data_IF_008910404423
#
_entry.id   IF_008910404423
#
_cell.length_a   1.000
_cell.length_b   1.000
_cell.length_c   1.000
_cell.angle_alpha   90.00
_cell.angle_beta   90.00
_cell.angle_gamma   90.00
#
_symmetry.space_group_name_H-M   'P 1'
#
loop_
_entity.id
_entity.type
_entity.pdbx_description
1 polymer ?
#
# COMPACT_ATOMS: atom_id res chain seq x y z
N UNK A 1 12.52 -1.44 -17.76
CA UNK A 1 11.83 -0.42 -16.81
C UNK A 1 10.22 -1.75 -16.24
N UNK A 2 9.84 -1.63 -15.28
CA UNK A 2 8.95 -2.20 -14.70
C UNK A 2 7.42 -1.85 -15.05
N UNK A 3 6.66 -2.02 -15.94
CA UNK A 3 5.80 -1.32 -15.78
C UNK A 3 4.97 -1.28 -14.34
N UNK A 4 4.58 -0.50 -13.82
CA UNK A 4 3.61 -0.77 -12.52
C UNK A 4 2.18 -0.34 -13.34
N UNK A 5 1.55 -1.49 -13.34
CA UNK A 5 0.15 -1.32 -14.42
C UNK A 5 -0.96 -0.02 -13.64
N UNK A 6 -1.19 0.68 -14.78
CA UNK A 6 -2.27 1.85 -14.26
C UNK A 6 -3.63 0.92 -14.51
N UNK A 7 -4.06 0.81 -13.56
CA UNK A 7 -5.53 -0.53 -13.96
C UNK A 7 -5.94 -0.84 -12.87
N UNK A 8 -5.04 -1.50 -11.81
CA UNK A 8 -5.77 -1.54 -10.46
C UNK A 8 -6.14 -1.18 -9.54
N UNK A 9 -7.32 -0.22 -10.39
CA UNK A 9 -8.59 0.03 -9.16
C UNK A 9 -8.83 -0.80 -8.36
N UNK A 10 -8.43 -0.46 -6.98
CA UNK A 10 -8.87 -1.31 -5.55
C UNK A 10 -10.59 -0.84 -5.66
N UNK A 11 -11.13 -1.91 -6.26
CA UNK A 11 -12.96 -1.47 -6.15
C UNK A 11 -13.54 -2.01 -4.64
N UNK A 12 -14.03 -1.00 -4.59
CA UNK A 12 -14.56 -1.59 -2.74
C UNK A 12 -15.97 -0.47 -2.22
N UNK A 13 -17.15 -1.02 -1.88
CA UNK A 13 -18.21 -0.39 -1.53
C UNK A 13 -17.78 0.83 -0.44
N UNK A 14 -18.34 1.53 -0.30
CA UNK A 14 -18.60 2.46 1.00
C UNK A 14 -19.58 1.72 1.71
N UNK A 15 -18.69 1.62 3.23
CA UNK A 15 -19.67 1.26 4.34
C UNK A 15 -20.38 2.11 5.30
N UNK A 16 -21.45 1.76 5.34
CA UNK A 16 -22.30 2.97 5.59
C UNK A 16 -22.17 3.61 7.32
N UNK A 17 -21.59 2.51 7.86
CA UNK A 17 -21.54 2.21 9.84
C UNK A 17 -20.86 1.39 9.88
N UNK A 18 -19.91 1.58 10.82
CA UNK A 18 -19.48 0.85 12.04
C UNK A 18 -19.62 0.32 13.35
N UNK A 19 -19.78 -0.39 14.28
CA UNK A 19 -19.81 -0.73 15.38
C UNK A 19 -19.21 -0.97 16.38
N UNK A 20 -19.41 -0.32 17.52
CA UNK A 20 -18.15 -0.93 18.54
C UNK A 20 -19.44 -0.77 20.07
N UNK A 21 -19.95 -2.41 20.19
CA UNK A 21 -20.86 -2.78 21.06
C UNK A 21 -22.06 -1.93 21.04
N UNK A 22 -22.45 -1.17 21.70
CA UNK A 22 -24.15 -0.55 21.32
C UNK A 22 -23.97 0.74 20.47
N UNK A 23 -22.61 1.17 20.44
CA UNK A 23 -22.45 2.81 19.61
C UNK A 23 -22.32 2.33 18.20
N UNK A 24 -23.28 2.76 17.15
CA UNK A 24 -23.37 3.06 15.77
C UNK A 24 -23.10 4.50 15.37
N UNK A 25 -21.23 4.38 14.56
CA UNK A 25 -20.56 5.30 14.01
C UNK A 25 -20.85 5.35 12.73
N UNK A 26 -21.11 6.25 12.24
CA UNK A 26 -20.75 6.29 10.38
C UNK A 26 -19.81 6.41 10.22
N UNK A 27 -19.80 5.13 8.99
CA UNK A 27 -17.98 4.75 8.65
C UNK A 27 -17.32 5.62 8.67
N UNK A 28 -17.53 7.11 7.37
CA UNK A 28 -16.63 7.86 7.01
C UNK A 28 -16.20 8.76 8.44
N UNK A 29 -17.02 8.71 9.83
CA UNK A 29 -16.71 10.05 10.97
C UNK A 29 -15.60 8.94 12.11
N UNK A 30 -15.86 7.07 11.42
CA UNK A 30 -15.30 6.09 12.54
C UNK A 30 -13.50 6.41 11.67
N UNK A 31 -13.61 6.35 10.48
CA UNK A 31 -12.38 6.08 9.42
C UNK A 31 -11.81 7.73 10.14
N UNK A 32 -12.34 8.92 10.05
CA UNK A 32 -11.66 10.65 10.84
C UNK A 32 -11.51 10.15 12.20
N UNK A 33 -12.10 9.64 13.20
CA UNK A 33 -11.67 9.52 14.11
C UNK A 33 -10.62 8.25 14.62
N UNK A 34 -10.46 7.50 13.82
CA UNK A 34 -9.35 6.39 14.26
C UNK A 34 -8.25 6.98 13.70
N UNK A 35 -8.42 7.99 12.28
CA UNK A 35 -6.93 8.25 12.05
C UNK A 35 -6.23 9.39 12.94
N UNK A 36 -6.77 10.01 13.52
CA UNK A 36 -6.71 11.45 14.78
C UNK A 36 -6.22 10.38 16.05
N UNK A 37 -7.03 8.93 16.43
CA UNK A 37 -6.16 8.31 17.20
C UNK A 37 -5.39 7.26 17.18
N UNK A 38 -4.90 6.75 15.85
CA UNK A 38 -4.03 6.07 15.35
C UNK A 38 -2.81 6.97 15.46
N UNK A 39 -2.83 8.15 15.48
CA UNK A 39 -1.70 8.83 15.24
C UNK A 39 -1.08 9.42 16.90
N UNK A 40 -1.99 9.85 17.26
CA UNK A 40 -1.70 10.83 18.39
C UNK A 40 -2.52 9.90 19.95
N UNK A 41 -3.32 8.72 19.82
CA UNK A 41 -3.84 8.51 20.55
C UNK A 41 -3.69 7.52 21.32
N UNK A 42 -4.41 7.51 22.78
CA UNK A 42 -3.94 6.86 24.03
C UNK A 42 -5.61 6.35 25.02
N UNK A 43 -4.97 4.91 25.37
CA UNK A 43 -6.53 4.54 26.42
C UNK A 43 -5.72 5.30 28.26
N UNK A 44 -6.63 5.63 28.63
CA UNK A 44 -6.47 6.02 30.13
C UNK A 44 -7.61 5.41 31.06
N UNK A 45 -7.15 5.01 32.32
CA UNK A 45 -8.22 4.66 33.02
C UNK A 45 -9.18 3.40 32.63
N UNK A 46 -10.23 3.33 33.13
CA UNK A 46 -11.19 2.12 32.52
C UNK A 46 -12.16 2.72 31.38
N UNK A 47 -12.38 4.05 31.12
CA UNK A 47 -13.21 4.70 30.33
C UNK A 47 -12.68 5.65 29.39
N UNK A 48 -11.27 6.30 29.60
CA UNK A 48 -10.46 7.85 29.09
C UNK A 48 -10.06 7.21 27.39
N UNK A 49 -10.70 7.91 26.91
CA UNK A 49 -10.04 8.00 25.73
C UNK A 49 -9.08 9.19 25.33
N UNK A 50 -7.94 9.23 24.75
CA UNK A 50 -7.38 10.57 24.73
C UNK A 50 -6.33 10.67 23.06
N UNK A 51 -6.94 11.88 22.69
CA UNK A 51 -5.42 12.20 21.80
C UNK A 51 -5.17 13.23 22.00
N UNK A 52 -3.59 13.12 21.58
CA UNK A 52 -2.37 14.27 22.20
C UNK A 52 -2.47 14.98 20.74
N UNK A 53 -2.56 16.45 21.14
CA UNK A 53 -2.66 17.47 20.52
C UNK A 53 -3.01 19.04 21.14
N UNK A 54 -1.98 19.24 20.94
CA UNK A 54 -1.26 21.12 21.87
C UNK A 54 -2.34 21.79 21.25
N UNK A 55 -2.80 22.87 22.01
CA UNK A 55 -3.74 23.90 21.83
C UNK A 55 -2.93 24.87 20.96
N UNK A 56 -4.04 25.33 19.73
CA UNK A 56 -3.34 25.82 18.52
C UNK A 56 -2.98 25.20 16.99
N UNK A 57 -3.17 24.34 17.61
CA UNK A 57 -2.68 22.53 16.32
C UNK A 57 -3.62 22.26 15.47
N UNK A 58 -3.65 22.91 14.23
CA UNK A 58 -4.40 23.00 14.00
C UNK A 58 -5.83 21.48 13.40
N UNK A 59 -5.09 20.49 13.91
CA UNK A 59 -6.24 19.26 13.69
C UNK A 59 -7.08 19.29 14.87
N UNK A 60 -6.60 20.53 16.05
CA UNK A 60 -7.09 19.87 17.61
C UNK A 60 -8.97 20.32 17.36
N UNK A 61 -9.34 21.31 16.51
CA UNK A 61 -9.97 22.11 16.43
C UNK A 61 -11.39 20.55 16.12
N UNK A 62 -10.46 20.08 14.62
CA UNK A 62 -10.98 19.08 14.29
C UNK A 62 -11.58 17.60 14.77
N UNK A 63 -10.38 17.34 15.65
CA UNK A 63 -10.53 16.26 16.70
C UNK A 63 -11.76 16.44 17.69
N UNK A 64 -11.64 18.02 18.69
CA UNK A 64 -13.08 18.37 18.88
C UNK A 64 -14.57 18.22 18.05
N UNK A 65 -14.57 18.36 17.09
CA UNK A 65 -15.80 17.96 16.65
C UNK A 65 -15.96 16.88 16.06
N UNK A 66 -15.03 15.80 15.56
CA UNK A 66 -14.89 14.67 15.49
C UNK A 66 -15.66 13.94 16.18
N UNK A 67 -15.48 14.16 17.68
CA UNK A 67 -15.82 13.35 18.95
C UNK A 67 -16.87 13.89 19.49
N UNK A 68 -17.72 15.09 19.25
CA UNK A 68 -18.83 15.99 19.62
C UNK A 68 -19.93 15.30 18.59
N UNK A 69 -19.11 14.99 17.06
CA UNK A 69 -20.08 14.54 16.40
C UNK A 69 -19.99 12.59 16.53
N UNK A 70 -19.06 11.83 17.54
CA UNK A 70 -19.75 10.90 17.22
C UNK A 70 -21.04 10.58 18.91
N UNK A 71 -20.97 11.46 19.28
CA UNK A 71 -21.65 11.86 20.73
C UNK A 71 -21.10 11.63 21.58
N UNK A 72 -20.35 12.54 22.16
CA UNK A 72 -19.53 12.65 23.26
C UNK A 72 -19.24 14.06 23.47
N UNK A 73 -18.89 14.36 24.62
CA UNK A 73 -18.34 15.80 25.13
C UNK A 73 -16.77 15.39 25.17
N UNK A 74 -16.18 16.30 24.74
CA UNK A 74 -15.06 16.33 24.40
C UNK A 74 -14.57 17.04 26.29
N UNK A 75 -13.56 17.21 26.67
CA UNK A 75 -12.47 17.74 27.81
C UNK A 75 -11.27 17.78 27.22
N UNK A 76 -10.92 19.29 27.09
CA UNK A 76 -9.84 20.20 26.67
C UNK A 76 -8.90 19.80 28.24
N UNK A 77 -7.84 19.81 27.12
CA UNK A 77 -6.63 20.70 28.47
C UNK A 77 -5.64 20.77 27.16
N UNK A 78 -4.62 21.40 27.85
CA UNK A 78 -3.10 22.07 26.45
C UNK A 78 -2.40 21.62 26.01
N UNK A 79 -2.93 19.94 26.14
CA UNK A 79 -1.87 19.00 25.58
C UNK A 79 -2.55 17.78 24.84
N UNK A 80 -4.05 17.61 25.18
CA UNK A 80 -4.86 16.51 24.49
C UNK A 80 -6.30 17.20 24.57
N UNK A 81 -6.79 16.92 23.73
CA UNK A 81 -8.26 15.85 23.67
C UNK A 81 -8.46 14.71 24.58
N UNK A 82 -9.47 14.70 25.30
CA UNK A 82 -9.94 13.57 25.74
C UNK A 82 -11.37 13.30 25.93
N UNK A 83 -11.96 12.14 25.97
CA UNK A 83 -13.77 11.67 26.31
C UNK A 83 -13.59 10.64 27.01
N UNK A 84 -14.68 9.91 27.52
CA UNK A 84 -15.10 8.87 28.42
C UNK A 84 -15.71 8.20 27.60
N UNK A 85 -15.90 6.69 27.37
CA UNK A 85 -16.32 5.89 26.56
C UNK A 85 -15.83 4.22 27.07
N UNK A 86 -16.08 3.56 27.81
CA UNK A 86 -15.59 2.20 28.06
C UNK A 86 -15.81 1.36 27.05
N UNK A 87 -16.97 1.22 26.08
CA UNK A 87 -17.12 0.71 24.61
C UNK A 87 -15.48 0.86 24.06
N UNK A 88 -15.97 1.93 23.88
CA UNK A 88 -14.63 2.77 22.60
C UNK A 88 -13.26 2.38 22.95
N UNK A 89 -13.16 2.76 24.79
CA UNK A 89 -12.15 2.79 25.32
C UNK A 89 -11.49 0.90 24.92
N UNK A 90 -11.96 -0.08 25.23
CA UNK A 90 -12.06 -0.82 25.26
C UNK A 90 -11.85 -1.55 23.86
N UNK A 91 -12.55 -1.17 23.25
CA UNK A 91 -12.22 -1.38 21.44
C UNK A 91 -10.86 -0.93 21.34
N UNK A 92 -10.32 0.56 21.66
CA UNK A 92 -9.36 0.85 21.63
C UNK A 92 -7.77 0.11 21.68
N UNK A 93 -8.27 -0.47 23.09
CA UNK A 93 -7.27 -1.19 23.84
C UNK A 93 -6.50 -2.21 23.01
N UNK A 94 -6.74 -3.08 21.75
CA UNK A 94 -6.95 -3.77 21.09
C UNK A 94 -5.57 -3.73 20.10
N UNK A 95 -5.26 -2.32 19.80
CA UNK A 95 -4.53 -1.55 18.99
C UNK A 95 -3.08 -1.42 19.43
N UNK A 96 -2.79 -1.37 21.05
CA UNK A 96 -1.69 -1.37 21.68
C UNK A 96 -1.09 -0.27 21.82
N UNK A 97 0.04 -0.14 21.94
CA UNK A 97 0.48 1.14 22.48
C UNK A 97 1.11 1.48 21.40
N UNK A 98 2.12 3.31 20.92
CA UNK A 98 2.80 3.33 19.94
C UNK A 98 3.71 2.52 19.10
N UNK A 99 4.60 1.84 19.32
CA UNK A 99 5.25 0.52 18.27
C UNK A 99 4.04 -0.58 18.32
N UNK A 100 3.47 -0.88 18.61
CA UNK A 100 2.19 -1.61 18.64
C UNK A 100 0.83 -1.73 17.48
N UNK A 101 0.61 -0.07 17.46
CA UNK A 101 -0.17 0.05 16.90
C UNK A 101 -0.70 -0.02 15.29
N UNK A 102 -2.02 -0.67 14.90
CA UNK A 102 -1.95 -0.82 13.15
C UNK A 102 -3.26 -0.37 13.17
N UNK A 103 -3.56 -0.51 11.70
CA UNK A 103 -4.84 0.23 11.03
C UNK A 103 -5.39 -1.34 11.18
N UNK A 104 -7.22 -1.23 10.98
CA UNK A 104 -8.11 -2.22 11.69
C UNK A 104 -8.64 -2.65 10.01
N UNK A 105 -8.80 -3.98 9.78
CA UNK A 105 -8.99 -4.59 8.76
C UNK A 105 -10.55 -3.72 8.02
N UNK A 106 -10.70 -3.27 8.63
CA UNK A 106 -12.50 -2.52 8.00
C UNK A 106 -12.31 -1.46 7.82
N UNK A 107 -10.86 -0.40 8.03
CA UNK A 107 -10.43 0.35 6.98
C UNK A 107 -9.56 0.37 5.55
N UNK A 108 -8.76 -0.95 6.10
CA UNK A 108 -7.93 -1.79 5.21
C UNK A 108 -9.06 -2.19 3.72
N UNK A 109 -10.58 -2.22 4.11
CA UNK A 109 -10.85 -3.19 3.12
C UNK A 109 -12.11 -1.96 2.39
N UNK A 110 -12.24 -0.81 3.28
CA UNK A 110 -12.92 0.42 2.61
C UNK A 110 -12.75 0.90 1.68
N UNK A 111 -13.60 1.90 1.20
CA UNK A 111 -13.72 2.28 -0.22
C UNK A 111 -12.54 3.02 -0.32
N UNK A 112 -11.74 3.42 -1.70
CA UNK A 112 -10.84 4.64 -1.92
C UNK A 112 -11.16 5.90 -1.00
N UNK A 113 -12.37 6.11 -1.59
CA UNK A 113 -13.00 7.38 -0.93
C UNK A 113 -13.07 7.60 0.61
N UNK A 114 -12.96 6.77 1.54
CA UNK A 114 -13.17 6.51 3.24
C UNK A 114 -11.72 6.42 3.50
N UNK A 115 -10.62 5.10 3.08
CA UNK A 115 -9.69 5.24 3.09
C UNK A 115 -8.79 6.35 2.98
N UNK A 116 -9.38 7.58 2.32
CA UNK A 116 -8.87 8.61 2.15
C UNK A 116 -8.94 10.00 3.22
N UNK A 117 -10.29 9.54 3.80
CA UNK A 117 -10.72 10.26 5.28
C UNK A 117 -10.00 10.02 6.07
N UNK A 118 -9.50 8.47 5.65
CA UNK A 118 -8.48 8.12 7.11
C UNK A 118 -7.08 8.77 7.05
N UNK A 119 -6.31 8.41 5.95
CA UNK A 119 -5.45 9.16 5.43
C UNK A 119 -5.07 10.77 5.70
N UNK A 120 -6.15 11.11 5.48
CA UNK A 120 -6.20 13.22 5.64
C UNK A 120 -6.53 13.24 6.93
N UNK A 121 -7.37 12.75 8.02
CA UNK A 121 -6.79 13.03 9.04
C UNK A 121 -5.72 12.16 10.09
N UNK A 122 -5.01 11.23 9.69
CA UNK A 122 -3.82 10.67 9.94
C UNK A 122 -2.46 11.75 9.92
N UNK A 123 -2.51 12.49 8.64
CA UNK A 123 -1.67 13.10 8.53
C UNK A 123 -1.66 14.59 9.12
N UNK A 124 -2.83 14.90 9.17
CA UNK A 124 -2.75 16.37 10.03
C UNK A 124 -2.46 16.20 11.47
N UNK A 125 -2.05 14.88 12.34
CA UNK A 125 -1.73 14.54 13.61
C UNK A 125 -0.08 14.21 13.57
N UNK A 126 0.00 13.15 12.53
CA UNK A 126 1.53 12.54 12.77
C UNK A 126 1.97 13.03 10.83
N UNK A 127 1.81 13.86 10.14
CA UNK A 127 2.47 13.95 9.07
C UNK A 127 3.14 15.22 8.77
N UNK A 128 2.90 15.43 7.06
CA UNK A 128 3.92 16.42 6.97
C UNK A 128 3.03 16.73 5.53
N UNK A 129 2.59 17.95 5.26
CA UNK A 129 2.35 18.35 3.73
C UNK A 129 3.09 19.36 3.49
N UNK A 130 3.99 19.12 2.61
CA UNK A 130 4.59 20.10 1.87
C UNK A 130 4.78 20.80 0.63
N UNK A 131 4.12 22.13 0.80
CA UNK A 131 3.68 22.56 -0.55
C UNK A 131 4.93 22.28 -1.80
N UNK A 132 4.18 21.77 -2.96
CA UNK A 132 5.29 21.78 -4.11
C UNK A 132 5.78 23.15 -4.49
N UNK A 133 7.40 22.52 -4.74
CA UNK A 133 8.01 23.96 -5.19
C UNK A 133 8.52 23.38 -6.78
N UNK A 134 8.38 23.93 -7.70
CA UNK A 134 9.42 24.00 -8.28
C UNK A 134 10.45 23.99 -8.25
N UNK A 135 11.54 23.40 -8.80
CA UNK A 135 12.90 23.62 -8.64
C UNK A 135 13.50 23.60 -10.05
N UNK A 136 14.73 24.63 -10.42
CA UNK A 136 15.52 24.36 -11.68
C UNK A 136 16.07 23.45 -11.26
N UNK A 137 16.57 22.49 -12.03
CA UNK A 137 17.74 21.34 -12.28
C UNK A 137 18.84 21.78 -12.66
N UNK A 138 20.02 21.10 -12.51
CA UNK A 138 21.30 21.63 -12.56
C UNK A 138 21.50 21.53 -14.31
N UNK A 139 20.47 21.76 -15.17
CA UNK A 139 20.71 21.63 -16.74
C UNK A 139 19.83 22.76 -17.10
N UNK A 140 19.71 23.70 -16.25
CA UNK A 140 17.93 24.23 -16.50
C UNK A 140 16.86 24.04 -16.66
N UNK A 141 16.78 23.12 -16.40
CA UNK A 141 14.99 21.84 -16.77
C UNK A 141 14.19 22.54 -15.72
N UNK A 142 13.17 23.27 -15.70
CA UNK A 142 12.08 23.75 -14.88
C UNK A 142 11.51 22.28 -14.37
N UNK A 143 11.45 21.68 -13.00
CA UNK A 143 10.74 20.85 -12.91
C UNK A 143 9.18 21.64 -12.21
N UNK A 144 7.80 21.16 -12.37
CA UNK A 144 6.89 21.51 -11.74
C UNK A 144 6.17 20.78 -11.91
N UNK A 145 6.46 20.46 -9.98
CA UNK A 145 5.28 19.28 -9.56
C UNK A 145 3.87 19.92 -8.97
N UNK A 146 2.52 19.98 -9.71
CA UNK A 146 1.22 20.87 -9.53
C UNK A 146 0.85 19.63 -8.56
N UNK A 147 1.46 18.80 -7.71
CA UNK A 147 0.84 18.05 -6.27
C UNK A 147 1.63 18.24 -5.21
N UNK A 148 1.07 18.13 -4.37
CA UNK A 148 1.90 18.44 -2.64
C UNK A 148 2.37 17.03 -2.16
N UNK A 149 3.98 17.24 -1.70
CA UNK A 149 4.36 16.38 -1.29
C UNK A 149 3.87 16.05 0.54
N UNK A 150 2.92 14.90 0.62
CA UNK A 150 2.72 13.97 1.23
C UNK A 150 3.66 12.93 2.34
N UNK A 151 3.69 13.05 3.89
CA UNK A 151 4.62 12.29 4.09
C UNK A 151 3.80 11.43 5.50
N UNK A 152 3.67 10.95 5.95
CA UNK A 152 3.63 10.06 6.72
C UNK A 152 4.42 9.67 8.20
N UNK A 153 5.04 9.60 9.49
CA UNK A 153 5.56 9.33 10.16
C UNK A 153 4.65 8.68 11.59
N UNK A 154 5.47 7.17 11.86
CA UNK A 154 4.76 6.64 12.82
C UNK A 154 6.18 5.59 13.19
N UNK A 155 6.23 5.11 14.93
CA UNK A 155 7.13 4.81 15.05
C UNK A 155 6.49 3.00 14.95
N UNK A 156 5.47 2.52 14.47
CA UNK A 156 5.10 1.02 14.76
C UNK A 156 5.71 0.49 12.78
N UNK A 157 6.48 -0.26 12.71
CA UNK A 157 6.76 -0.79 11.55
C UNK A 157 5.22 -1.69 10.96
N UNK A 158 4.42 -2.09 11.90
CA UNK A 158 3.40 -2.55 11.22
C UNK A 158 1.80 -1.48 10.50
N UNK A 159 1.88 -0.37 11.60
CA UNK A 159 1.74 0.59 11.20
C UNK A 159 1.82 1.17 9.88
N UNK A 160 3.70 0.93 9.97
CA UNK A 160 4.24 2.06 8.68
C UNK A 160 3.44 1.21 7.66
N UNK A 161 3.66 -0.15 7.39
CA UNK A 161 3.39 -0.92 6.09
C UNK A 161 1.41 -0.69 6.00
N UNK A 162 0.89 -0.54 6.64
CA UNK A 162 -0.62 -0.60 6.85
C UNK A 162 -0.90 0.66 5.60
N UNK A 163 -0.09 1.98 6.17
CA UNK A 163 -0.38 3.32 5.55
C UNK A 163 0.02 2.67 4.33
N UNK A 164 1.53 2.18 4.04
CA UNK A 164 1.80 1.80 2.70
C UNK A 164 0.47 1.00 1.99
N UNK A 165 -0.33 0.40 2.20
CA UNK A 165 -0.94 -0.67 1.91
C UNK A 165 -2.36 0.37 1.45
N UNK A 166 -2.84 1.15 1.91
CA UNK A 166 -3.60 2.33 2.01
C UNK A 166 -3.66 3.59 0.83
N UNK A 167 -2.55 3.55 1.20
CA UNK A 167 -1.47 4.71 0.17
C UNK A 167 -1.63 3.63 -1.59
N UNK A 168 -1.75 2.79 -1.55
CA UNK A 168 -1.14 1.60 -2.84
C UNK A 168 -2.52 1.68 -3.03
N UNK A 169 -3.45 1.55 -2.58
CA UNK A 169 -5.27 1.20 -2.91
C UNK A 169 -5.85 2.42 -2.62
N UNK A 170 -5.06 3.50 -2.89
CA UNK A 170 -5.66 4.86 -2.94
C UNK A 170 -5.25 5.48 -4.77
N UNK A 171 -3.80 4.49 -5.14
CA UNK A 171 -3.79 4.54 -6.50
C UNK A 171 -2.53 5.39 -6.58
N UNK A 172 -2.04 5.71 -5.51
CA UNK A 172 -0.34 6.46 -5.20
C UNK A 172 0.36 5.16 -5.13
N UNK A 173 1.61 5.52 -5.16
CA UNK A 173 2.54 4.62 -4.89
C UNK A 173 3.42 5.00 -3.35
N UNK A 174 3.84 4.15 -2.23
CA UNK A 174 4.11 4.67 -1.53
C UNK A 174 5.81 4.28 -1.66
N UNK A 175 6.44 5.19 -0.65
CA UNK A 175 7.95 5.35 -0.84
C UNK A 175 8.24 5.19 1.28
N UNK A 176 8.92 4.02 1.17
CA UNK A 176 9.46 3.74 2.57
C UNK A 176 10.97 4.33 2.68
N UNK A 177 11.02 4.85 4.40
CA UNK A 177 12.27 4.79 4.61
C UNK A 177 12.02 4.50 6.25
N UNK A 178 13.73 4.22 7.08
CA UNK A 178 13.72 3.89 8.63
C UNK A 178 14.80 4.74 9.01
N UNK A 179 14.65 5.84 9.48
CA UNK A 179 15.22 6.46 10.51
C UNK A 179 15.30 5.34 12.09
N UNK A 180 16.26 4.83 12.26
CA UNK A 180 16.79 4.52 12.54
C UNK A 180 16.69 4.99 14.52
N UNK A 181 16.69 4.01 15.49
CA UNK A 181 16.88 4.43 17.03
C UNK A 181 18.43 4.93 17.27
N UNK A 182 18.31 6.22 18.48
CA UNK A 182 19.83 6.52 18.36
C UNK A 182 19.87 8.36 19.00
N UNK A 183 20.76 8.21 18.79
CA UNK A 183 21.20 9.60 19.02
C UNK A 183 21.46 10.80 17.40
N UNK A 184 20.60 11.34 17.40
CA UNK A 184 20.96 12.24 15.98
C UNK A 184 21.31 14.02 16.32
N UNK A 185 22.28 14.43 15.45
CA UNK A 185 22.54 16.05 15.87
C UNK A 185 21.67 16.45 14.82
N UNK A 186 20.75 17.54 15.28
CA UNK A 186 20.12 18.43 14.10
C UNK A 186 20.69 19.59 13.50
N UNK A 187 20.95 20.40 12.84
CA UNK A 187 21.58 21.18 12.16
C UNK A 187 22.15 22.49 12.86
N UNK A 188 20.78 22.56 14.19
CA UNK A 188 20.85 23.92 14.86
C UNK A 188 21.68 23.42 16.22
N UNK A 189 22.51 22.53 16.38
CA UNK A 189 23.25 21.25 17.94
C UNK A 189 22.45 21.41 18.68
N UNK A 190 21.04 20.68 18.68
CA UNK A 190 20.16 20.14 19.14
C UNK A 190 20.41 18.84 19.39
N UNK A 191 20.60 18.05 20.28
CA UNK A 191 20.63 16.35 20.22
C UNK A 191 19.11 15.92 20.50
N UNK A 192 18.59 14.92 19.69
CA UNK A 192 17.65 14.07 19.59
C UNK A 192 17.91 12.46 19.68
N UNK A 193 17.06 12.05 21.06
CA UNK A 193 17.35 10.62 21.39
C UNK A 193 16.08 9.97 21.39
N UNK A 194 16.16 9.16 19.83
CA UNK A 194 14.64 8.06 19.36
C UNK A 194 15.05 7.12 19.81
N UNK A 195 13.89 6.36 20.85
CA UNK A 195 14.29 4.76 21.59
C UNK A 195 13.69 4.53 20.89
N UNK A 196 12.80 4.44 19.54
CA UNK A 196 12.41 3.59 18.51
C UNK A 196 13.04 3.92 17.22
N UNK A 197 12.84 3.39 16.41
CA UNK A 197 12.77 3.46 14.65
C UNK A 197 11.69 4.33 14.50
N UNK A 198 12.23 5.04 13.60
CA UNK A 198 10.94 6.31 13.05
C UNK A 198 10.75 5.49 11.47
N UNK A 199 9.37 5.20 11.17
CA UNK A 199 9.11 5.09 9.18
C UNK A 199 8.57 6.16 8.85
N UNK A 200 8.94 6.80 7.77
CA UNK A 200 8.37 7.59 7.08
C UNK A 200 8.11 7.06 5.81
N UNK A 201 6.96 7.38 5.49
CA UNK A 201 6.13 6.79 4.82
C UNK A 201 5.96 8.23 3.58
N UNK A 202 6.34 8.13 2.18
CA UNK A 202 6.04 9.34 1.45
C UNK A 202 4.89 8.77 0.41
N UNK A 203 3.87 9.55 0.09
CA UNK A 203 2.86 9.17 -1.07
C UNK A 203 3.48 9.84 -2.16
N UNK A 204 3.46 9.19 -3.57
CA UNK A 204 4.33 9.35 -4.55
C UNK A 204 3.14 9.45 -5.54
N UNK A 205 2.90 10.54 -6.46
CA UNK A 205 2.05 10.46 -7.72
C UNK A 205 2.56 9.55 -8.85
N UNK A 206 3.25 9.51 -8.97
CA UNK A 206 4.43 8.92 -10.15
C UNK A 206 4.04 7.47 -10.04
N UNK A 207 3.54 7.06 -11.09
CA UNK A 207 3.05 5.32 -11.12
C UNK A 207 4.49 4.55 -11.80
N UNK A 208 5.24 5.14 -12.20
CA UNK A 208 6.31 4.35 -12.66
C UNK A 208 7.67 4.48 -11.42
N UNK A 209 8.10 2.43 -11.57
CA UNK A 209 9.08 2.45 -10.18
C UNK A 209 10.24 2.20 -11.29
N UNK A 210 11.12 2.74 -10.72
CA UNK A 210 12.36 2.80 -11.48
C UNK A 210 13.05 1.47 -10.76
N UNK A 211 13.52 0.73 -11.17
CA UNK A 211 15.10 -0.13 -10.30
C UNK A 211 16.13 0.26 -10.44
N UNK A 212 16.79 0.30 -9.29
CA UNK A 212 17.99 0.96 -9.14
C UNK A 212 19.05 0.37 -9.04
N UNK A 213 18.70 -1.26 -8.19
CA UNK A 213 19.63 -2.06 -8.18
C UNK A 213 18.63 -3.30 -8.69
N UNK A 214 19.51 -4.26 -9.59
CA UNK A 214 19.58 -5.66 -9.46
C UNK A 214 21.07 -6.51 -9.46
N UNK A 215 20.08 -7.83 -8.50
CA UNK A 215 21.10 -8.84 -8.13
C UNK A 215 20.77 -10.42 -8.74
N UNK A 216 21.31 -10.80 -9.48
CA UNK A 216 21.12 -12.49 -9.83
C UNK A 216 21.65 -13.55 -8.43
N UNK A 217 20.55 -13.65 -7.77
CA UNK A 217 21.01 -15.02 -7.19
C UNK A 217 20.93 -16.11 -7.19
N UNK A 218 21.45 -17.16 -7.50
CA UNK A 218 20.82 -18.94 -7.27
C UNK A 218 19.98 -18.78 -6.59
N UNK A 219 19.12 -19.48 -6.89
CA UNK A 219 18.10 -20.31 -6.02
C UNK A 219 17.66 -22.08 -6.26
N UNK A 220 17.97 -22.27 -5.18
CA UNK A 220 17.69 -24.09 -5.25
C UNK A 220 16.05 -24.10 -4.40
N UNK A 221 15.08 -24.24 -5.00
CA UNK A 221 13.90 -24.43 -3.88
C UNK A 221 12.98 -24.29 -5.02
N UNK A 222 11.48 -24.63 -4.50
CA UNK A 222 10.38 -24.60 -5.17
C UNK A 222 9.91 -22.63 -5.11
N UNK A 223 9.40 -22.36 -6.12
CA UNK A 223 8.85 -21.13 -6.80
C UNK A 223 7.20 -21.55 -6.29
N UNK A 224 6.49 -20.70 -5.55
CA UNK A 224 5.01 -20.74 -5.29
C UNK A 224 4.63 -19.58 -6.37
N UNK A 225 3.32 -19.69 -7.01
CA UNK A 225 2.35 -19.22 -7.62
C UNK A 225 1.25 -18.85 -6.94
N UNK A 226 0.37 -17.71 -7.49
CA UNK A 226 -1.08 -18.51 -7.02
C UNK A 226 -2.29 -18.16 -8.35
N UNK A 227 -3.09 -18.96 -8.48
CA UNK A 227 -4.18 -18.81 -9.36
C UNK A 227 -5.21 -17.72 -8.78
N UNK A 228 -5.69 -16.43 -9.30
CA UNK A 228 -6.20 -15.27 -8.59
C UNK A 228 -7.66 -15.31 -10.00
N UNK A 229 -8.84 -15.07 -9.26
CA UNK A 229 -9.96 -15.56 -10.05
C UNK A 229 -10.14 -14.18 -10.73
N UNK A 230 -9.28 -13.44 -10.70
CA UNK A 230 -9.33 -12.01 -11.50
C UNK A 230 -8.01 -11.15 -11.83
N UNK A 231 -8.03 -10.74 -13.23
CA UNK A 231 -7.15 -9.77 -13.14
C UNK A 231 -5.74 -10.24 -13.38
N UNK A 232 -5.11 -11.55 -12.16
CA UNK A 232 -4.02 -11.70 -12.18
C UNK A 232 -2.95 -10.76 -11.48
N UNK A 233 -3.98 -10.07 -10.81
CA UNK A 233 -2.94 -9.00 -9.92
C UNK A 233 -3.40 -9.06 -8.54
N UNK A 234 -1.87 -9.21 -7.64
CA UNK A 234 -2.50 -9.46 -5.91
C UNK A 234 -1.58 -8.50 -5.48
N UNK A 235 -1.63 -8.28 -4.63
CA UNK A 235 -1.58 -7.02 -3.31
C UNK A 235 0.01 -7.86 -2.53
N UNK A 236 1.15 -7.27 -2.69
CA UNK A 236 2.38 -8.06 -2.41
C UNK A 236 2.72 -7.25 -1.51
N UNK A 237 3.27 -7.89 0.38
CA UNK A 237 3.69 -6.80 1.03
C UNK A 237 5.21 -7.87 1.69
N UNK A 238 6.08 -7.63 1.03
CA UNK A 238 7.54 -7.69 1.99
C UNK A 238 8.39 -6.48 2.64
N UNK A 239 9.24 -7.09 3.62
CA UNK A 239 9.47 -5.77 4.74
C UNK A 239 9.20 -4.46 4.48
N UNK A 240 8.09 -4.41 4.92
CA UNK A 240 6.93 -3.28 5.31
C UNK A 240 6.90 -2.83 4.05
N UNK A 241 7.39 -2.74 2.91
CA UNK A 241 7.14 -2.23 1.40
C UNK A 241 5.82 -2.74 0.66
N UNK A 242 4.93 -2.29 -0.36
CA UNK A 242 4.02 -3.01 -0.30
C UNK A 242 3.51 -2.52 -1.98
N UNK A 243 3.51 -3.00 -2.67
CA UNK A 243 3.48 -3.39 -4.57
C UNK A 243 2.80 -4.29 -4.40
N UNK A 244 1.79 -3.66 -6.08
CA UNK A 244 1.01 -4.87 -7.13
C UNK A 244 2.20 -4.98 -7.87
N UNK A 245 1.91 -7.04 -7.18
CA UNK A 245 2.38 -7.54 -8.03
C UNK A 245 1.27 -8.66 -9.48
N UNK A 246 1.45 -8.82 -10.28
CA UNK A 246 1.48 -10.03 -11.32
C UNK A 246 1.76 -11.49 -11.51
N UNK A 247 0.89 -11.92 -10.95
CA UNK A 247 1.06 -13.36 -11.35
C UNK A 247 1.47 -13.36 -12.68
N UNK A 248 2.63 -14.35 -13.03
CA UNK A 248 3.31 -14.28 -14.22
C UNK A 248 2.06 -15.50 -15.01
N UNK A 249 1.87 -14.99 -16.43
CA UNK A 249 1.05 -15.49 -16.99
C UNK A 249 1.54 -16.09 -18.12
N UNK A 250 3.01 -15.93 -18.36
CA UNK A 250 3.53 -16.54 -19.38
C UNK A 250 4.67 -17.12 -18.90
N UNK A 251 4.71 -18.38 -18.75
CA UNK A 251 5.92 -19.31 -18.70
C UNK A 251 5.70 -20.30 -20.53
N UNK A 252 6.98 -20.42 -21.12
CA UNK A 252 7.19 -21.17 -21.62
C UNK A 252 7.38 -22.29 -20.33
N UNK A 253 6.59 -22.77 -20.97
CA UNK A 253 6.75 -24.49 -20.08
C UNK A 253 7.71 -25.19 -21.21
N UNK A 254 8.87 -25.39 -20.96
CA UNK A 254 9.43 -26.43 -22.11
C UNK A 254 8.47 -27.64 -21.82
N UNK A 255 8.06 -28.06 -23.53
CA UNK A 255 7.51 -29.50 -22.95
C UNK A 255 8.27 -30.82 -22.52
N UNK A 256 8.58 -30.79 -21.94
CA UNK A 256 9.12 -31.85 -21.21
C UNK A 256 8.90 -33.19 -22.09
N UNK A 257 9.81 -33.83 -22.59
CA UNK A 257 9.84 -35.40 -23.34
C UNK A 257 9.57 -36.47 -21.83
N UNK A 258 8.74 -37.06 -22.32
CA UNK A 258 8.29 -38.01 -20.98
C UNK A 258 10.07 -38.95 -20.73
N UNK A 259 10.11 -39.70 -19.85
CA UNK A 259 11.22 -40.33 -19.99
C UNK A 259 11.36 -41.65 -20.75
N UNK A 260 10.65 -42.12 -21.51
CA UNK A 260 10.56 -43.37 -22.60
C UNK A 260 11.14 -42.22 -23.96
N UNK A 261 10.20 -41.15 -23.77
CA UNK A 261 10.76 -40.11 -25.45
C UNK A 261 12.15 -39.92 -24.96
N UNK A 262 12.39 -39.53 -23.89
CA UNK A 262 13.64 -39.18 -23.84
C UNK A 262 15.05 -40.28 -23.91
N UNK A 263 15.00 -41.27 -23.73
CA UNK A 263 15.46 -42.45 -23.57
C UNK A 263 15.60 -43.28 -24.93
N UNK A 264 14.83 -42.95 -25.88
CA UNK A 264 14.20 -42.80 -27.73
C UNK A 264 15.46 -42.10 -28.32
N UNK A 265 15.60 -40.68 -27.59
CA UNK A 265 16.38 -39.18 -28.38
C UNK A 265 17.62 -39.91 -28.36
N UNK A 266 18.22 -40.29 -29.60
CA UNK A 266 19.13 -40.53 -30.07
C UNK A 266 20.47 -39.38 -29.66
N UNK A 267 20.03 -38.17 -29.31
CA UNK A 267 20.54 -36.39 -29.38
C UNK A 267 21.07 -36.37 -30.45
N UNK A 268 21.16 -36.72 -31.73
CA UNK A 268 21.68 -35.96 -33.34
C UNK A 268 20.73 -35.84 -34.22
N UNK A 269 19.21 -36.62 -33.96
CA UNK A 269 18.51 -35.90 -34.75
C UNK A 269 17.56 -34.48 -34.23
N UNK A 270 16.79 -33.76 -34.87
CA UNK A 270 15.87 -32.76 -35.12
C UNK A 270 14.48 -33.87 -34.28
N UNK A 271 14.32 -33.35 -33.14
CA UNK A 271 13.00 -34.22 -32.75
C UNK A 271 11.95 -34.19 -33.40
N UNK A 272 11.77 -35.25 -34.28
CA UNK A 272 10.59 -35.01 -35.18
C UNK A 272 9.58 -36.13 -34.86
N UNK A 273 9.31 -36.40 -33.67
CA UNK A 273 8.30 -36.99 -32.68
C UNK A 273 7.75 -36.11 -31.71
N UNK A 274 6.43 -35.42 -31.72
CA UNK A 274 5.74 -34.57 -31.43
C UNK A 274 5.55 -35.52 -29.94
N UNK A 275 5.98 -35.03 -28.72
CA UNK A 275 5.95 -35.43 -27.12
C UNK A 275 4.42 -35.76 -27.20
N UNK A 276 3.79 -36.55 -26.34
CA UNK A 276 2.59 -36.75 -25.27
C UNK A 276 1.93 -35.62 -24.44
N UNK A 277 3.27 -34.37 -24.15
CA UNK A 277 3.23 -33.84 -23.18
C UNK A 277 2.28 -32.16 -24.57
N UNK A 278 2.83 -32.44 -26.18
CA UNK A 278 2.96 -31.14 -26.57
C UNK A 278 0.91 -30.81 -26.39
N UNK A 279 1.10 -29.50 -25.94
CA UNK A 279 -0.31 -28.91 -26.64
C UNK A 279 -0.72 -28.42 -28.24
N UNK A 280 -1.03 -29.28 -28.73
CA UNK A 280 -1.62 -29.27 -30.20
C UNK A 280 -2.57 -28.21 -30.24
N UNK A 281 -3.45 -27.61 -29.50
CA UNK A 281 -3.55 -26.30 -29.97
C UNK A 281 -4.29 -25.16 -28.69
N UNK A 282 -4.23 -24.14 -28.83
CA UNK A 282 -4.71 -23.20 -28.00
C UNK A 282 -6.32 -23.49 -27.36
N UNK A 283 -6.82 -22.63 -26.01
CA UNK A 283 -8.04 -22.64 -26.18
C UNK A 283 -8.94 -21.44 -26.67
N UNK A 284 -9.99 -21.87 -27.42
CA UNK A 284 -10.92 -21.08 -28.25
C UNK A 284 -10.85 -19.74 -27.68
N UNK A 285 -11.19 -19.44 -26.47
CA UNK A 285 -10.70 -17.59 -25.53
C UNK A 285 -9.83 -17.24 -26.02
N UNK A 286 -8.63 -18.01 -26.18
CA UNK A 286 -7.05 -17.04 -26.61
C UNK A 286 -7.36 -16.70 -28.57
N UNK A 287 -7.52 -17.77 -28.72
CA UNK A 287 -7.90 -17.79 -30.50
C UNK A 287 -8.87 -16.63 -30.72
N UNK A 288 -10.37 -16.69 -30.27
CA UNK A 288 -10.58 -15.22 -30.32
C UNK A 288 -10.29 -13.91 -29.58
N UNK A 289 -9.57 -14.07 -28.42
CA UNK A 289 -8.97 -12.76 -28.13
C UNK A 289 -7.90 -12.14 -29.37
N UNK A 290 -6.72 -13.10 -29.78
CA UNK A 290 -5.98 -13.13 -30.74
C UNK A 290 -6.82 -12.33 -32.00
N UNK A 291 -8.06 -12.75 -32.86
CA UNK A 291 -9.07 -11.92 -33.29
C UNK A 291 -9.33 -10.85 -33.45
N UNK A 292 -9.85 -10.75 -32.59
CA UNK A 292 -10.40 -9.15 -31.90
C UNK A 292 -9.29 -8.08 -31.41
N UNK A 293 -7.84 -8.47 -31.62
CA UNK A 293 -7.16 -7.65 -30.97
C UNK A 293 -6.16 -7.64 -32.12
N UNK A 294 -6.39 -7.96 -33.01
CA UNK A 294 -5.01 -8.72 -34.67
C UNK A 294 -4.44 -6.90 -34.61
N UNK A 295 -5.46 -5.60 -34.80
CA UNK A 295 -4.98 -4.41 -35.13
C UNK A 295 -3.74 -3.95 -33.42
N UNK A 296 -4.14 -3.96 -32.72
CA UNK A 296 -3.36 -4.16 -31.33
C UNK A 296 -2.01 -5.00 -31.74
N UNK A 297 -2.06 -6.11 -32.00
CA UNK A 297 -0.99 -6.93 -32.61
C UNK A 297 0.41 -6.84 -33.40
N UNK A 298 -0.61 -6.14 -34.61
CA UNK A 298 -0.25 -5.52 -35.52
C UNK A 298 0.96 -4.15 -35.71
N UNK A 299 -0.04 -3.55 -34.43
CA UNK A 299 0.76 -2.25 -33.82
C UNK A 299 1.91 -2.43 -33.16
N UNK A 300 2.17 -3.23 -32.34
CA UNK A 300 2.97 -3.97 -31.65
C UNK A 300 4.21 -4.84 -32.13
N UNK A 301 3.88 -5.40 -32.90
CA UNK A 301 4.73 -6.01 -33.63
C UNK A 301 5.76 -5.03 -34.55
N UNK A 302 5.10 -3.60 -35.04
CA UNK A 302 5.64 -2.71 -35.72
C UNK A 302 6.27 -2.17 -35.18
N UNK A 303 6.28 -1.89 -33.81
CA UNK A 303 7.01 -0.89 -32.47
C UNK A 303 7.95 -1.99 -31.80
N UNK A 304 8.04 -3.38 -32.47
CA UNK A 304 9.09 -4.49 -31.51
C UNK A 304 8.84 -4.93 -30.19
N UNK A 305 7.45 -4.50 -29.95
CA UNK A 305 6.60 -4.56 -28.45
C UNK A 305 6.15 -6.01 -28.23
N UNK A 306 5.62 -6.73 -29.52
CA UNK A 306 5.21 -7.75 -29.19
C UNK A 306 5.49 -8.86 -28.51
N UNK A 307 4.68 -9.46 -27.34
CA UNK A 307 4.69 -10.29 -26.38
C UNK A 307 5.23 -11.87 -27.32
N UNK A 308 6.23 -12.48 -26.45
CA UNK A 308 6.96 -13.63 -27.11
C UNK A 308 6.15 -14.32 -27.53
N UNK A 309 4.65 -14.58 -26.88
CA UNK A 309 3.64 -15.67 -27.01
C UNK A 309 2.72 -15.37 -28.20
N UNK A 310 3.00 -14.79 -28.47
CA UNK A 310 2.11 -14.04 -30.06
C UNK A 310 3.02 -13.88 -31.41
#
# INVERSE_FOLDING_TARGET
KGAFYRGCEYESEDVAFYEIDDIRIPFDLFCEFMGYWLSGGSTMGNAGVVISQQEGEPARDRIVNCVKRIGFEPHLDKQKVAFYSTPIRNYLKIFGKCSHKFIPSAIKNASVRQIRIFLNAFMLCDGYRRPCKSFVGNHGTEFKSDKDEILYFTVSERMAGDLSELILKSGNRPSFSVNKAGVSHKSNGSIITSNYDCYSIRECYSVTATVFHKEIQHYDGFVYDLTLEKNHIMYIRRNGKCFWGSNCRCYKIPILKTEEEFWEWDGRSEATTASVNEVKDVPDAFKKWVLDNQERISTAKKRNTLPYFL
#
